data_IF_436322918105
#
_entry.id   IF_436322918105
#
_cell.length_a   1.000
_cell.length_b   1.000
_cell.length_c   1.000
_cell.angle_alpha   90.00
_cell.angle_beta   90.00
_cell.angle_gamma   90.00
#
_symmetry.space_group_name_H-M   'P 1'
#
loop_
_entity.id
_entity.type
_entity.pdbx_description
1 polymer ?
#
# COMPACT_ATOMS: atom_id res chain seq x y z
N UNK A 1 -1.82 31.17 2.12
CA UNK A 1 -1.59 30.67 2.98
C UNK A 1 0.03 30.14 2.81
N UNK A 2 0.94 30.32 3.13
CA UNK A 2 2.44 29.60 2.73
C UNK A 2 2.62 28.75 3.54
N UNK A 3 2.52 27.15 3.12
CA UNK A 3 3.05 26.02 3.26
C UNK A 3 4.48 25.93 3.73
N UNK A 4 4.81 25.93 5.07
CA UNK A 4 6.07 25.91 5.87
C UNK A 4 6.70 24.83 5.69
N UNK A 5 8.20 24.50 5.80
CA UNK A 5 8.74 23.59 5.55
C UNK A 5 8.42 22.13 6.69
N UNK A 6 7.60 22.34 7.77
CA UNK A 6 7.17 21.83 9.05
C UNK A 6 5.68 21.03 9.22
N UNK A 7 4.96 21.74 7.98
CA UNK A 7 3.85 21.12 8.01
C UNK A 7 3.65 19.41 7.61
N UNK A 8 3.15 18.46 8.10
CA UNK A 8 3.23 17.49 8.31
C UNK A 8 2.16 17.29 6.81
N UNK A 9 2.45 16.71 5.90
CA UNK A 9 1.13 16.61 4.76
C UNK A 9 0.57 15.35 4.95
N UNK A 10 -0.70 15.49 5.38
CA UNK A 10 -1.85 14.41 5.56
C UNK A 10 -2.37 14.74 3.98
N UNK A 11 -1.66 12.82 3.38
CA UNK A 11 -2.20 12.16 2.18
C UNK A 11 -3.35 11.45 2.85
N UNK A 12 -4.77 11.82 2.36
CA UNK A 12 -6.11 11.38 2.78
C UNK A 12 -6.43 10.75 1.57
N UNK A 13 -6.90 9.40 1.78
CA UNK A 13 -7.61 8.86 0.77
C UNK A 13 -8.89 8.79 1.22
N UNK A 14 -9.11 8.68 -0.28
CA UNK A 14 -10.99 8.44 -0.04
C UNK A 14 -11.37 7.31 -0.20
N UNK A 15 -12.27 6.70 -0.29
CA UNK A 15 -12.44 5.47 -0.32
C UNK A 15 -13.35 5.09 -1.65
N UNK A 16 -13.63 4.37 -2.69
CA UNK A 16 -14.12 4.03 -4.40
C UNK A 16 -13.04 3.73 -4.99
N UNK A 17 -12.64 2.34 -5.18
CA UNK A 17 -10.95 2.25 -5.86
C UNK A 17 -10.02 2.17 -5.65
N UNK A 18 -9.54 2.26 -4.58
CA UNK A 18 -7.50 2.14 -4.31
C UNK A 18 -6.51 2.01 -5.28
N UNK A 19 -6.78 1.22 -6.13
CA UNK A 19 -5.96 1.54 -7.57
C UNK A 19 -6.24 1.87 -9.16
N UNK A 20 -7.22 2.92 -9.24
CA UNK A 20 -6.98 2.82 -10.84
C UNK A 20 -7.74 4.14 -11.31
N UNK A 21 -7.84 4.05 -12.60
CA UNK A 21 -8.34 5.03 -13.32
C UNK A 21 -8.68 4.33 -14.50
N UNK A 22 -10.48 5.09 -14.12
CA UNK A 22 -10.66 4.41 -15.85
C UNK A 22 -12.10 5.54 -16.39
N UNK A 23 -11.97 5.88 -17.74
CA UNK A 23 -12.70 7.24 -18.47
C UNK A 23 -14.03 6.92 -17.58
N UNK A 24 -14.90 5.76 -17.25
CA UNK A 24 -15.97 5.92 -16.64
C UNK A 24 -16.22 4.37 -15.29
N UNK A 25 -16.98 3.95 -14.50
CA UNK A 25 -17.35 3.15 -14.08
C UNK A 25 -17.40 1.85 -14.50
N UNK A 26 -18.29 1.54 -15.71
CA UNK A 26 -18.10 0.75 -16.63
C UNK A 26 -17.00 0.42 -17.51
N UNK A 27 -16.14 0.90 -17.27
CA UNK A 27 -14.67 0.65 -18.74
C UNK A 27 -14.04 -0.34 -17.45
N UNK A 28 -14.02 -1.70 -17.97
CA UNK A 28 -13.05 -2.54 -17.23
C UNK A 28 -11.67 -2.43 -18.18
N UNK A 29 -11.80 -1.81 -19.34
CA UNK A 29 -11.06 -2.46 -21.09
C UNK A 29 -9.54 -1.52 -20.50
N UNK A 30 -10.08 -0.22 -20.17
CA UNK A 30 -9.16 0.86 -20.20
C UNK A 30 -8.49 1.45 -18.69
N UNK A 31 -8.94 0.44 -17.96
CA UNK A 31 -8.38 0.34 -16.28
C UNK A 31 -6.81 1.10 -16.33
N UNK A 32 -6.39 1.48 -16.22
CA UNK A 32 -5.15 1.86 -15.38
C UNK A 32 -4.75 1.79 -14.32
N UNK A 33 -4.46 0.56 -13.75
CA UNK A 33 -4.15 0.70 -12.07
C UNK A 33 -2.67 1.54 -11.67
N UNK A 34 -2.87 2.47 -11.08
CA UNK A 34 -1.77 3.91 -10.84
C UNK A 34 -2.18 3.93 -9.43
N UNK A 35 -1.47 4.78 -9.29
CA UNK A 35 -1.03 6.13 -8.21
C UNK A 35 -1.78 7.24 -8.39
N UNK A 36 -2.60 7.66 -8.25
CA UNK A 36 -2.81 9.18 -8.82
C UNK A 36 -2.18 10.45 -8.37
N UNK A 37 -1.48 11.50 -8.92
CA UNK A 37 -0.84 12.13 -8.57
C UNK A 37 -1.81 13.36 -7.18
N UNK A 38 -1.24 13.60 -6.10
CA UNK A 38 -1.48 13.90 -5.73
C UNK A 38 -2.13 15.61 -5.77
N UNK A 39 -1.96 16.59 -6.53
CA UNK A 39 -2.06 17.79 -7.94
C UNK A 39 -3.01 17.49 -7.93
N UNK A 40 -3.19 16.17 -9.08
CA UNK A 40 -5.04 15.52 -9.99
C UNK A 40 -6.02 15.60 -8.65
N UNK A 41 -5.53 14.73 -7.38
CA UNK A 41 -6.62 14.45 -6.39
C UNK A 41 -7.25 15.48 -6.14
N UNK A 42 -5.95 16.87 -5.89
CA UNK A 42 -6.68 18.05 -5.23
C UNK A 42 -7.62 19.08 -6.14
N UNK A 43 -7.55 19.21 -7.44
CA UNK A 43 -7.47 19.97 -8.25
C UNK A 43 -9.13 18.81 -8.62
N UNK A 44 -9.31 17.62 -8.95
CA UNK A 44 -10.78 16.76 -8.60
C UNK A 44 -11.06 17.63 -7.58
N UNK A 45 -11.14 17.20 -6.15
CA UNK A 45 -11.51 17.50 -5.21
C UNK A 45 -11.84 19.23 -5.14
N UNK A 46 -11.44 19.80 -5.72
CA UNK A 46 -11.57 21.75 -5.82
C UNK A 46 -12.48 21.78 -7.14
N UNK A 47 -12.87 20.90 -8.44
CA UNK A 47 -13.93 20.98 -8.76
C UNK A 47 -15.22 20.31 -8.50
N UNK A 48 -15.07 19.57 -7.63
CA UNK A 48 -16.40 18.77 -7.35
C UNK A 48 -16.82 19.87 -5.98
N UNK A 49 -15.88 20.35 -5.73
CA UNK A 49 -16.40 21.66 -4.79
C UNK A 49 -16.80 22.89 -5.36
N UNK A 50 -16.68 23.48 -6.22
CA UNK A 50 -16.53 24.46 -7.12
C UNK A 50 -18.17 23.90 -8.16
N UNK A 51 -18.33 22.62 -8.60
CA UNK A 51 -18.97 22.92 -9.34
C UNK A 51 -20.93 22.35 -9.02
N UNK A 52 -20.78 22.44 -7.21
CA UNK A 52 -21.67 21.69 -6.81
C UNK A 52 -22.13 20.11 -7.20
N UNK A 53 -22.08 19.72 -7.66
CA UNK A 53 -22.17 18.48 -7.87
C UNK A 53 -21.81 17.11 -6.75
N UNK A 54 -22.53 17.25 -5.96
CA UNK A 54 -22.94 16.35 -5.26
C UNK A 54 -22.97 14.68 -5.93
N UNK A 55 -21.77 14.04 -5.77
CA UNK A 55 -21.95 12.64 -6.07
C UNK A 55 -23.61 12.08 -5.45
N UNK A 56 -24.54 11.67 -6.37
CA UNK A 56 -25.66 10.83 -6.12
C UNK A 56 -25.81 11.14 -4.46
N UNK A 57 -27.22 10.99 -3.86
CA UNK A 57 -27.76 10.99 -2.70
C UNK A 57 -27.68 9.74 -1.88
N UNK A 58 -27.01 8.47 -2.61
CA UNK A 58 -26.46 7.12 -2.03
C UNK A 58 -25.08 7.25 -1.71
N UNK A 59 -24.51 7.82 -2.12
CA UNK A 59 -22.95 8.17 -2.10
C UNK A 59 -21.69 8.33 -0.78
N UNK A 60 -21.12 7.77 -0.26
CA UNK A 60 -20.50 8.16 0.85
C UNK A 60 -19.25 9.24 0.80
N UNK A 61 -18.87 9.63 -0.77
CA UNK A 61 -18.20 10.45 -0.92
C UNK A 61 -18.10 12.01 -0.24
N UNK A 62 -18.97 12.51 0.10
CA UNK A 62 -19.24 13.90 0.94
C UNK A 62 -19.18 13.74 1.70
N UNK A 63 -19.89 12.43 2.62
CA UNK A 63 -19.40 12.62 4.13
C UNK A 63 -17.63 12.29 3.94
N UNK A 64 -17.31 10.92 3.57
CA UNK A 64 -15.91 10.65 3.78
C UNK A 64 -15.02 12.40 3.87
N UNK A 65 -15.38 13.15 2.47
CA UNK A 65 -14.85 14.44 2.17
C UNK A 65 -15.02 15.45 3.80
N UNK A 66 -15.82 15.14 3.83
CA UNK A 66 -15.89 16.43 4.95
C UNK A 66 -15.44 15.64 6.59
N UNK A 67 -15.78 14.68 6.64
CA UNK A 67 -14.71 13.71 8.03
C UNK A 67 -13.12 13.81 7.36
N UNK A 68 -12.87 13.85 6.23
CA UNK A 68 -11.26 13.66 6.33
C UNK A 68 -10.66 15.33 6.61
N UNK A 69 -11.24 16.36 6.10
CA UNK A 69 -11.42 18.06 6.34
C UNK A 69 -11.24 18.07 7.57
N UNK A 70 -12.42 17.40 8.51
CA UNK A 70 -12.36 17.39 9.66
C UNK A 70 -10.59 17.20 10.11
N UNK A 71 -10.36 15.70 10.09
CA UNK A 71 -9.08 15.02 10.56
C UNK A 71 -8.52 15.92 10.02
N UNK A 72 -7.70 15.87 8.74
CA UNK A 72 -6.20 17.24 8.79
C UNK A 72 -6.58 18.49 9.19
N UNK A 73 -7.87 19.13 9.72
CA UNK A 73 -7.43 20.30 10.65
C UNK A 73 -7.02 19.89 11.91
N UNK A 74 -6.86 18.53 12.70
CA UNK A 74 -6.81 18.25 13.92
C UNK A 74 -5.27 18.01 13.94
N UNK A 75 -4.64 18.74 15.08
CA UNK A 75 -3.31 18.82 15.33
C UNK A 75 -2.61 17.70 15.34
N UNK A 76 -3.18 16.56 15.98
CA UNK A 76 -3.19 15.05 16.59
C UNK A 76 -3.20 14.36 15.74
N UNK A 77 -3.27 14.49 14.53
CA UNK A 77 -3.61 14.01 13.06
C UNK A 77 -1.80 13.55 12.51
N UNK A 78 -1.44 12.79 12.80
CA UNK A 78 0.17 12.46 12.05
C UNK A 78 0.28 11.20 11.26
N UNK A 79 0.85 11.05 10.54
CA UNK A 79 1.20 10.18 9.12
C UNK A 79 0.03 9.93 8.40
N UNK A 80 0.34 8.98 7.38
CA UNK A 80 -0.79 9.09 6.47
C UNK A 80 -1.60 8.08 6.83
N UNK A 81 -3.07 8.76 6.85
CA UNK A 81 -4.36 8.07 7.51
C UNK A 81 -5.37 8.22 6.74
N UNK A 82 -6.47 7.10 6.29
CA UNK A 82 -7.30 6.77 5.54
C UNK A 82 -8.80 7.20 6.22
N UNK A 83 -9.68 8.04 5.79
CA UNK A 83 -11.21 8.06 6.14
C UNK A 83 -12.08 7.76 5.39
N UNK A 84 -12.55 6.49 5.83
CA UNK A 84 -14.18 5.77 4.97
C UNK A 84 -14.89 5.68 6.05
N UNK A 85 -16.20 5.68 5.46
CA UNK A 85 -17.71 5.08 6.38
C UNK A 85 -17.20 5.64 7.42
N UNK A 86 -16.93 6.85 8.25
CA UNK A 86 -17.30 7.22 9.56
C UNK A 86 -15.74 6.48 10.38
N UNK A 87 -15.00 5.82 9.55
CA UNK A 87 -13.47 5.18 10.73
C UNK A 87 -12.27 5.92 9.74
N UNK A 88 -11.40 6.43 10.80
CA UNK A 88 -10.23 6.81 10.82
C UNK A 88 -9.49 5.76 10.56
N UNK A 89 -8.62 4.91 9.78
CA UNK A 89 -7.45 4.42 9.53
C UNK A 89 -6.11 4.39 9.56
N UNK A 90 -5.04 3.80 9.83
CA UNK A 90 -3.86 3.76 9.60
C UNK A 90 -3.25 3.61 8.15
N UNK A 91 -2.31 3.89 7.07
CA UNK A 91 -2.33 3.34 6.23
C UNK A 91 -2.20 2.39 5.85
N UNK A 92 -0.96 2.03 6.69
CA UNK A 92 -0.44 0.59 6.87
C UNK A 92 -1.06 -0.76 6.98
N UNK A 93 -2.63 -0.48 7.48
CA UNK A 93 -3.21 -1.62 8.34
C UNK A 93 -4.75 -1.75 7.62
N UNK A 94 -5.19 -0.23 7.09
CA UNK A 94 -6.74 -0.72 5.83
C UNK A 94 -6.03 -1.13 4.75
N UNK A 95 -7.59 -1.88 4.60
CA UNK A 95 -7.14 -2.67 2.97
C UNK A 95 -9.07 -3.03 2.55
N UNK A 96 -9.30 -2.88 1.24
CA UNK A 96 -10.79 -3.23 0.87
C UNK A 96 -10.71 -4.47 0.50
N UNK A 97 -11.34 -4.98 1.91
CA UNK A 97 -11.37 -6.64 1.99
C UNK A 97 -13.48 -6.95 1.47
N UNK A 98 -13.42 -5.95 0.92
CA UNK A 98 -15.41 -5.91 0.16
C UNK A 98 -15.20 -5.51 -1.45
N UNK A 99 -16.10 -5.98 -2.70
CA UNK A 99 -15.61 -5.82 -3.94
C UNK A 99 -16.81 -4.29 -3.85
N UNK A 100 -18.63 -4.64 -3.52
CA UNK A 100 -19.51 -3.87 -3.21
C UNK A 100 -20.18 -3.35 -2.17
N UNK A 101 -19.45 -3.57 -0.84
CA UNK A 101 -20.12 -2.68 0.94
C UNK A 101 -19.54 -1.29 0.90
N UNK A 102 -20.78 -0.65 0.73
CA UNK A 102 -20.17 0.48 1.54
C UNK A 102 -18.89 0.70 2.07
N UNK A 103 -18.88 -0.17 3.73
CA UNK A 103 -18.09 -0.03 4.71
C UNK A 103 -17.50 -1.74 4.41
N UNK A 104 -16.46 -1.27 3.08
CA UNK A 104 -15.65 -2.24 2.31
C UNK A 104 -13.76 -2.08 3.03
N UNK A 105 -13.83 -1.14 3.60
CA UNK A 105 -12.68 -0.98 4.54
C UNK A 105 -12.43 -1.58 5.89
N UNK A 106 -11.39 -2.17 5.73
CA UNK A 106 -10.90 -2.62 7.32
C UNK A 106 -9.53 -2.87 7.57
N UNK A 107 -9.34 -2.28 9.17
CA UNK A 107 -8.01 -2.43 9.33
C UNK A 107 -7.60 -4.04 9.96
N UNK A 108 -8.48 -4.67 10.09
CA UNK A 108 -8.25 -6.01 10.78
C UNK A 108 -8.28 -5.76 12.31
N UNK A 109 -7.05 -6.72 12.84
CA UNK A 109 -6.97 -6.55 13.84
C UNK A 109 -6.02 -5.51 14.34
N UNK A 110 -5.82 -4.36 13.79
CA UNK A 110 -5.25 -3.03 13.82
C UNK A 110 -6.38 -2.71 15.12
N UNK A 111 -5.93 -1.65 15.90
CA UNK A 111 -6.80 -0.78 16.38
C UNK A 111 -7.14 0.56 15.49
N UNK A 112 -8.38 0.98 15.15
CA UNK A 112 -8.62 2.03 14.45
C UNK A 112 -7.87 3.52 15.19
N UNK A 113 -7.43 4.86 14.22
CA UNK A 113 -7.20 5.62 14.54
C UNK A 113 -8.26 6.35 15.41
N UNK A 114 -9.20 5.95 14.91
CA UNK A 114 -10.12 7.56 15.08
C UNK A 114 -11.46 6.91 14.71
N UNK A 115 -12.93 7.55 14.88
CA UNK A 115 -13.81 7.29 14.40
C UNK A 115 -14.76 8.77 14.64
N UNK A 116 -15.91 9.13 13.39
CA UNK A 116 -16.50 9.64 13.63
C UNK A 116 -18.23 9.68 14.49
N UNK A 117 -18.62 10.06 15.18
CA UNK A 117 -19.96 10.04 16.09
C UNK A 117 -20.63 11.59 15.90
N UNK A 118 -21.75 11.47 15.15
CA UNK A 118 -22.61 12.55 14.85
C UNK A 118 -22.04 13.86 14.11
N UNK A 119 -20.30 13.25 13.22
CA UNK A 119 -20.09 14.76 12.50
C UNK A 119 -18.93 14.72 13.77
N UNK A 120 -18.41 14.14 15.05
CA UNK A 120 -17.80 14.26 15.57
C UNK A 120 -16.43 13.76 15.63
N UNK A 121 -14.93 14.35 15.47
CA UNK A 121 -14.27 12.94 15.44
C UNK A 121 -13.70 13.09 16.92
N UNK A 122 -13.84 11.14 17.30
CA UNK A 122 -13.27 10.44 18.66
C UNK A 122 -11.73 9.60 17.88
N UNK A 123 -10.18 10.45 18.55
CA UNK A 123 -9.75 9.88 18.43
C UNK A 123 -9.35 9.13 19.37
N UNK A 124 -8.42 7.59 18.84
CA UNK A 124 -7.91 6.83 19.77
C UNK A 124 -6.52 6.82 20.74
N UNK A 125 -6.63 7.01 21.54
CA UNK A 125 -5.33 7.58 22.46
C UNK A 125 -3.62 6.62 22.12
N UNK A 126 -4.44 5.69 22.15
CA UNK A 126 -3.66 4.61 22.23
C UNK A 126 -2.80 4.67 20.51
N UNK A 127 -3.62 4.14 19.62
CA UNK A 127 -3.58 4.24 18.23
C UNK A 127 -2.61 5.50 17.66
N UNK A 128 -2.74 6.54 18.36
CA UNK A 128 -1.95 7.53 17.79
C UNK A 128 -0.37 7.61 18.27
N UNK A 129 -0.11 6.85 19.42
CA UNK A 129 1.23 6.46 20.17
C UNK A 129 1.84 5.17 19.19
N UNK A 130 1.22 4.41 18.82
CA UNK A 130 1.28 3.14 17.99
C UNK A 130 2.11 3.41 16.78
N UNK A 131 1.14 4.36 15.97
CA UNK A 131 1.77 4.51 14.66
C UNK A 131 3.06 5.09 14.57
N UNK A 132 3.64 5.86 15.72
CA UNK A 132 4.67 6.47 16.02
C UNK A 132 5.79 5.29 16.31
N UNK A 133 5.46 4.30 16.55
CA UNK A 133 6.60 3.02 17.13
C UNK A 133 6.50 2.04 16.10
N UNK A 134 6.02 2.06 15.24
CA UNK A 134 5.53 0.84 14.24
C UNK A 134 7.06 0.97 13.22
N UNK A 135 7.70 -0.56 13.73
CA UNK A 135 8.69 -0.97 13.76
C UNK A 135 9.25 -1.38 12.02
N UNK A 136 8.25 -1.30 11.18
CA UNK A 136 8.18 -1.72 10.14
C UNK A 136 8.86 -0.97 8.76
N UNK A 137 9.59 -1.81 7.93
CA UNK A 137 10.52 -1.40 7.30
C UNK A 137 10.50 -0.56 6.17
N UNK A 138 10.05 0.49 6.56
CA UNK A 138 9.84 1.34 5.44
C UNK A 138 10.99 2.60 5.54
N UNK A 139 11.70 2.46 4.61
CA UNK A 139 12.66 3.09 4.32
C UNK A 139 12.60 4.93 4.60
N UNK A 140 13.09 5.58 5.57
CA UNK A 140 13.35 6.98 5.19
C UNK A 140 13.39 7.93 3.76
N UNK A 141 12.67 7.98 2.95
CA UNK A 141 12.97 8.49 1.88
C UNK A 141 12.58 9.94 1.63
N UNK A 142 13.44 10.84 0.96
CA UNK A 142 12.93 12.36 1.19
C UNK A 142 12.48 12.55 -0.81
N UNK A 143 11.57 13.43 -1.18
CA UNK A 143 10.88 13.62 -1.93
C UNK A 143 12.25 13.74 -3.45
N UNK A 144 13.35 14.24 -2.67
CA UNK A 144 14.75 14.23 -3.69
C UNK A 144 15.11 13.05 -4.01
N UNK A 145 14.70 11.91 -3.14
CA UNK A 145 15.72 10.36 -3.38
C UNK A 145 14.54 10.10 -5.13
N UNK A 146 13.57 10.64 -4.49
CA UNK A 146 12.29 9.82 -5.71
C UNK A 146 12.65 11.20 -6.97
N UNK A 147 12.72 12.10 -6.88
CA UNK A 147 13.22 12.83 -8.06
C UNK A 147 14.45 12.10 -9.01
N UNK A 148 15.20 11.41 -7.90
CA UNK A 148 16.81 11.01 -8.03
C UNK A 148 16.23 9.67 -8.89
N UNK A 149 15.46 8.63 -8.72
CA UNK A 149 15.53 7.89 -9.20
C UNK A 149 15.04 7.68 -10.71
N UNK A 150 15.05 7.13 -11.51
CA UNK A 150 14.99 7.16 -13.10
C UNK A 150 13.67 6.45 -13.09
N UNK A 151 13.76 5.30 -12.51
CA UNK A 151 12.53 4.17 -12.60
C UNK A 151 12.88 3.08 -11.24
N UNK A 152 11.37 2.88 -10.27
CA UNK A 152 11.57 2.21 -9.16
C UNK A 152 11.80 0.92 -9.95
N UNK A 153 12.32 0.26 -8.74
CA UNK A 153 13.23 -1.43 -9.20
C UNK A 153 12.02 -2.32 -9.30
N UNK A 154 12.01 -2.73 -10.38
CA UNK A 154 10.88 -3.73 -10.32
C UNK A 154 10.72 -5.19 -9.15
N UNK A 155 9.53 -5.28 -8.85
CA UNK A 155 9.29 -6.16 -7.61
C UNK A 155 7.54 -6.42 -8.58
N UNK A 156 7.46 -8.32 -8.24
CA UNK A 156 6.68 -9.18 -8.77
C UNK A 156 6.32 -9.41 -7.61
N UNK A 157 4.68 -10.03 -7.58
CA UNK A 157 3.70 -10.75 -6.77
C UNK A 157 3.38 -11.94 -7.42
N UNK A 158 3.59 -13.27 -6.59
CA UNK A 158 3.80 -14.14 -7.07
C UNK A 158 3.03 -15.09 -5.98
N UNK A 159 1.53 -15.56 -6.26
CA UNK A 159 0.99 -16.52 -5.43
C UNK A 159 0.93 -18.02 -5.75
N UNK A 160 0.64 -18.40 -3.89
CA UNK A 160 0.92 -19.91 -4.16
C UNK A 160 -0.51 -20.59 -4.05
N UNK A 161 -0.71 -21.42 -4.82
CA UNK A 161 -2.19 -21.95 -4.88
C UNK A 161 -1.84 -23.59 -4.90
N UNK A 162 -3.16 -24.25 -4.81
CA UNK A 162 -3.02 -25.65 -5.25
C UNK A 162 -2.31 -25.97 -6.59
N UNK A 163 -0.88 -26.64 -6.52
CA UNK A 163 -0.04 -26.88 -7.79
C UNK A 163 0.54 -25.73 -8.50
N UNK A 164 0.96 -24.72 -7.90
CA UNK A 164 1.62 -23.36 -7.84
C UNK A 164 3.21 -24.46 -7.82
N UNK A 165 4.09 -23.83 -8.91
CA UNK A 165 5.55 -24.53 -9.48
C UNK A 165 6.17 -23.34 -9.34
N UNK A 166 7.54 -23.85 -9.50
CA UNK A 166 8.40 -22.74 -10.14
C UNK A 166 8.29 -21.88 -11.31
N UNK A 167 7.43 -22.18 -12.39
CA UNK A 167 7.26 -22.11 -13.58
C UNK A 167 7.36 -20.60 -14.14
N UNK A 168 6.89 -19.69 -13.36
CA UNK A 168 6.51 -18.60 -13.45
C UNK A 168 7.50 -17.52 -13.15
N UNK A 169 8.54 -18.22 -11.93
CA UNK A 169 9.73 -17.67 -11.24
C UNK A 169 10.61 -17.66 -12.42
N UNK A 170 11.03 -19.10 -12.90
CA UNK A 170 12.07 -19.07 -13.72
C UNK A 170 11.43 -18.37 -15.07
N UNK A 171 10.19 -18.07 -15.48
CA UNK A 171 10.16 -17.11 -16.87
C UNK A 171 10.27 -15.63 -16.67
N UNK A 172 10.16 -15.02 -15.67
CA UNK A 172 10.41 -14.03 -14.95
C UNK A 172 11.82 -13.91 -15.10
N UNK A 173 12.66 -14.68 -14.74
CA UNK A 173 14.27 -14.82 -14.50
C UNK A 173 14.64 -14.89 -16.11
N UNK A 174 13.74 -15.46 -16.55
CA UNK A 174 14.93 -15.78 -18.06
C UNK A 174 14.60 -14.32 -18.88
N UNK A 175 13.55 -13.64 -18.52
CA UNK A 175 13.07 -12.55 -19.57
C UNK A 175 14.33 -11.66 -20.10
N UNK A 176 14.70 -11.37 -21.20
CA UNK A 176 15.75 -10.84 -22.28
C UNK A 176 15.26 -8.93 -21.83
N UNK A 177 15.40 -7.99 -21.11
CA UNK A 177 14.94 -7.16 -20.63
C UNK A 177 16.23 -6.14 -20.32
N UNK A 178 16.03 -4.31 -20.37
CA UNK A 178 16.89 -3.81 -19.68
C UNK A 178 17.59 -4.00 -18.42
N UNK A 179 18.90 -3.70 -17.87
CA UNK A 179 19.12 -3.48 -16.71
C UNK A 179 18.24 -2.96 -15.75
N UNK A 180 17.32 -1.60 -16.09
CA UNK A 180 16.21 -1.25 -15.31
C UNK A 180 15.00 -2.27 -15.21
N UNK A 181 14.69 -2.67 -16.52
CA UNK A 181 13.63 -3.75 -16.02
C UNK A 181 13.64 -4.93 -15.57
N UNK A 182 15.12 -5.45 -15.50
CA UNK A 182 15.38 -6.03 -14.57
C UNK A 182 14.70 -6.97 -12.97
N UNK A 183 14.10 -8.45 -13.06
CA UNK A 183 13.52 -8.36 -11.76
C UNK A 183 14.59 -7.98 -10.51
N UNK A 184 14.01 -7.08 -9.61
CA UNK A 184 14.96 -7.18 -8.38
C UNK A 184 14.65 -7.60 -7.19
N UNK A 185 12.87 -7.84 -6.96
CA UNK A 185 12.39 -8.17 -5.71
C UNK A 185 11.34 -9.48 -6.51
N UNK A 186 10.49 -10.32 -5.70
CA UNK A 186 9.58 -10.92 -5.14
C UNK A 186 9.10 -11.07 -3.84
N UNK A 187 7.51 -10.54 -4.31
CA UNK A 187 6.93 -11.18 -2.95
C UNK A 187 6.17 -11.90 -3.02
N UNK A 188 6.39 -13.49 -2.51
CA UNK A 188 5.11 -14.27 -2.92
C UNK A 188 4.01 -14.65 -1.65
N UNK A 189 2.81 -14.60 -1.79
CA UNK A 189 1.76 -14.72 -0.88
C UNK A 189 1.18 -15.95 -1.22
N UNK A 190 2.28 -16.29 0.15
CA UNK A 190 1.97 -18.01 0.15
C UNK A 190 0.45 -18.27 1.05
N UNK A 191 -0.22 -19.84 1.52
CA UNK A 191 -1.43 -19.84 1.96
C UNK A 191 -0.99 -20.18 3.40
N UNK A 192 -1.88 -19.47 3.89
CA UNK A 192 -2.23 -19.55 5.61
C UNK A 192 -1.48 -18.71 6.16
N UNK A 193 -0.37 -19.09 7.04
CA UNK A 193 0.49 -18.87 7.89
C UNK A 193 2.11 -18.79 6.71
N UNK A 194 1.81 -18.53 5.46
CA UNK A 194 2.97 -17.95 4.91
C UNK A 194 3.79 -19.11 3.84
N UNK A 195 2.63 -20.66 3.64
CA UNK A 195 3.52 -21.65 3.33
C UNK A 195 3.25 -21.48 1.61
N UNK A 196 4.66 -21.98 0.95
CA UNK A 196 4.94 -22.08 -0.05
C UNK A 196 4.92 -23.85 -0.96
N UNK A 197 4.92 -24.25 -1.76
CA UNK A 197 4.92 -25.12 -2.49
C UNK A 197 6.22 -25.70 -2.49
N UNK A 198 6.79 -26.59 -2.11
CA UNK A 198 8.47 -27.64 -2.78
C UNK A 198 8.88 -26.82 -4.05
N UNK A 199 8.17 -26.64 -5.15
CA UNK A 199 8.84 -26.42 -6.29
C UNK A 199 9.42 -25.36 -6.43
N UNK A 200 7.81 -24.21 -6.26
CA UNK A 200 7.40 -22.79 -6.17
C UNK A 200 8.87 -22.51 -5.40
N UNK A 201 9.37 -22.89 -4.28
CA UNK A 201 10.64 -22.22 -3.08
C UNK A 201 11.63 -22.86 -3.78
N UNK A 202 11.72 -23.82 -4.30
CA UNK A 202 13.22 -24.15 -4.68
C UNK A 202 13.39 -23.01 -5.98
N UNK A 203 12.49 -22.54 -6.90
CA UNK A 203 12.65 -21.41 -7.84
C UNK A 203 13.16 -20.30 -6.72
N UNK A 204 12.42 -20.13 -6.18
CA UNK A 204 12.19 -18.59 -5.47
C UNK A 204 13.96 -18.59 -4.80
N UNK A 205 14.37 -19.42 -4.17
CA UNK A 205 15.55 -19.84 -3.67
C UNK A 205 16.93 -19.51 -5.39
N UNK A 206 16.76 -19.94 -6.05
CA UNK A 206 17.19 -20.01 -6.93
C UNK A 206 17.12 -18.10 -7.83
N UNK A 207 16.30 -17.57 -7.35
CA UNK A 207 16.24 -16.35 -7.93
C UNK A 207 16.71 -15.39 -6.91
N UNK A 208 16.69 -15.84 -5.55
CA UNK A 208 17.75 -14.94 -4.43
C UNK A 208 18.84 -15.28 -5.01
N UNK A 209 19.80 -16.19 -5.54
CA UNK A 209 21.01 -16.92 -5.98
C UNK A 209 21.84 -15.75 -7.02
N UNK A 210 21.07 -15.25 -7.70
CA UNK A 210 20.78 -14.46 -8.89
C UNK A 210 20.47 -12.75 -8.80
N UNK A 211 20.49 -12.37 -7.05
CA UNK A 211 20.04 -11.46 -6.05
C UNK A 211 19.06 -10.72 -6.09
N UNK A 212 18.15 -12.06 -6.44
CA UNK A 212 16.72 -11.15 -6.36
C UNK A 212 16.27 -11.23 -5.38
N UNK A 213 15.54 -10.42 -4.32
CA UNK A 213 15.27 -10.31 -3.18
C UNK A 213 13.89 -11.05 -3.07
N UNK A 214 13.82 -11.77 -2.08
CA UNK A 214 12.57 -12.44 -1.54
C UNK A 214 11.61 -11.86 -0.10
N UNK A 215 10.69 -11.78 -0.08
CA UNK A 215 10.13 -11.52 0.92
C UNK A 215 8.42 -12.49 0.83
N UNK A 216 8.41 -12.75 2.10
CA UNK A 216 7.41 -13.81 2.13
C UNK A 216 6.24 -13.52 2.78
N UNK A 217 5.02 -13.04 2.44
CA UNK A 217 3.39 -12.57 2.39
C UNK A 217 2.52 -13.66 2.56
N UNK A 218 1.01 -13.53 2.89
CA UNK A 218 -0.21 -14.58 2.94
C UNK A 218 -0.75 -13.89 1.74
N UNK A 219 -1.78 -14.60 1.16
CA UNK A 219 -2.98 -14.18 0.67
C UNK A 219 -4.17 -13.92 1.81
N UNK A 220 -4.00 -14.31 2.82
CA UNK A 220 -4.95 -13.78 4.09
C UNK A 220 -5.16 -12.80 3.59
N UNK A 221 -6.75 -12.42 4.10
CA UNK A 221 -6.77 -11.09 4.03
C UNK A 221 -6.25 -10.52 5.52
N UNK A 222 -6.40 -10.99 6.76
CA UNK A 222 -5.58 -10.54 7.66
C UNK A 222 -4.53 -11.94 8.44
N UNK A 223 -4.11 -11.15 9.74
CA UNK A 223 -3.13 -12.07 10.22
C UNK A 223 -1.77 -11.77 9.44
N UNK A 224 -0.85 -11.60 10.58
CA UNK A 224 0.74 -11.84 10.27
C UNK A 224 1.73 -13.01 10.17
N UNK A 225 2.29 -13.47 9.67
CA UNK A 225 3.18 -14.07 9.73
C UNK A 225 3.84 -14.81 11.23
N UNK A 226 3.65 -15.85 11.36
CA UNK A 226 4.22 -16.17 12.99
C UNK A 226 4.95 -17.67 12.79
N UNK A 227 6.05 -17.17 13.61
CA UNK A 227 6.71 -18.04 14.14
C UNK A 227 7.37 -19.22 13.50
N UNK A 228 8.28 -19.26 12.32
CA UNK A 228 8.10 -20.25 11.27
C UNK A 228 10.21 -20.57 11.94
N UNK A 229 10.85 -21.12 12.62
CA UNK A 229 12.20 -21.33 12.16
C UNK A 229 12.48 -21.66 10.99
N UNK A 230 13.80 -21.54 10.33
CA UNK A 230 14.57 -21.72 9.37
C UNK A 230 13.64 -21.50 8.34
N UNK A 231 13.00 -19.81 7.98
CA UNK A 231 13.04 -19.34 6.96
C UNK A 231 13.96 -18.68 6.06
N UNK A 232 14.26 -19.06 5.20
CA UNK A 232 15.43 -18.29 4.66
C UNK A 232 14.96 -16.82 3.51
N UNK A 233 13.69 -16.98 3.48
CA UNK A 233 13.43 -15.39 3.04
C UNK A 233 13.14 -14.48 3.89
N UNK A 234 12.61 -12.82 3.32
CA UNK A 234 12.70 -12.27 4.34
C UNK A 234 10.91 -12.13 4.76
N UNK A 235 10.77 -11.54 5.54
CA UNK A 235 9.39 -11.03 6.40
C UNK A 235 8.75 -9.72 5.79
N UNK A 236 7.36 -9.52 5.54
CA UNK A 236 6.63 -8.91 5.01
C UNK A 236 5.88 -7.95 6.27
N UNK A 237 6.58 -8.16 7.32
CA UNK A 237 5.81 -7.80 8.60
C UNK A 237 4.57 -7.22 9.01
N UNK A 238 3.58 -8.64 8.22
CA UNK A 238 2.24 -8.03 8.87
C UNK A 238 1.87 -7.27 7.39
N UNK A 239 2.23 -6.43 6.54
CA UNK A 239 1.79 -6.55 5.31
C UNK A 239 1.53 -7.10 4.42
N UNK A 240 0.04 -6.52 4.14
CA UNK A 240 -0.64 -7.26 2.80
C UNK A 240 0.64 -7.90 1.40
N UNK A 241 0.27 -8.33 0.22
CA UNK A 241 0.93 -8.53 -0.67
C UNK A 241 1.66 -7.56 -0.97
N UNK A 242 0.31 -6.78 -1.90
CA UNK A 242 0.71 -5.48 -2.60
C UNK A 242 1.10 -4.36 -1.65
N UNK A 243 1.03 -4.57 -0.44
CA UNK A 243 1.49 -3.52 0.67
C UNK A 243 3.35 -4.04 0.61
N UNK A 244 3.51 -5.13 0.35
CA UNK A 244 4.89 -5.19 0.81
C UNK A 244 5.61 -5.22 -0.17
N UNK A 245 4.73 -5.24 -1.71
CA UNK A 245 5.24 -4.84 -2.73
C UNK A 245 6.03 -3.55 -3.69
N UNK A 246 5.39 -2.54 -2.59
CA UNK A 246 5.63 -1.14 -2.42
C UNK A 246 6.76 -1.00 -1.36
N UNK A 247 6.23 -1.59 -0.32
CA UNK A 247 7.96 -1.48 0.84
C UNK A 247 9.24 -2.19 0.36
N UNK A 248 8.85 -3.36 -0.63
CA UNK A 248 10.41 -4.06 -1.26
C UNK A 248 10.80 -2.82 -1.87
N UNK A 249 9.58 -2.51 -2.95
CA UNK A 249 10.37 -1.61 -3.90
C UNK A 249 11.09 -0.36 -3.59
N UNK A 250 10.72 0.39 -2.60
CA UNK A 250 11.08 1.67 -1.79
C UNK A 250 12.56 1.07 -1.27
N UNK A 251 12.71 -0.20 -0.65
CA UNK A 251 13.62 -0.81 0.20
C UNK A 251 14.85 -0.79 -0.88
N UNK A 252 14.13 -1.84 -2.00
CA UNK A 252 15.76 -1.85 -3.21
C UNK A 252 15.71 0.06 -3.34
N UNK A 253 15.26 1.13 -3.60
CA UNK A 253 15.67 2.00 -4.16
C UNK A 253 16.65 2.54 -3.51
N UNK A 254 16.05 2.53 -1.78
CA UNK A 254 17.15 2.93 -0.78
C UNK A 254 18.42 2.14 -1.01
N UNK A 255 18.60 0.92 -0.96
CA UNK A 255 19.78 0.21 -1.15
C UNK A 255 21.06 0.99 -2.49
N UNK A 256 20.01 0.66 -3.30
CA UNK A 256 20.38 1.20 -4.74
C UNK A 256 21.19 3.55 -4.94
N UNK A 257 19.87 4.11 -3.94
CA UNK A 257 20.91 5.11 -4.02
C UNK A 257 21.96 5.57 -2.90
N UNK A 258 21.92 4.36 -2.12
CA UNK A 258 23.21 4.32 -0.62
C UNK A 258 24.59 3.94 -1.59
N UNK A 259 24.06 2.80 -2.62
CA UNK A 259 25.69 2.71 -3.22
C UNK A 259 26.16 3.55 -4.37
N UNK A 260 25.17 4.23 -5.38
CA UNK A 260 25.38 5.48 -5.85
C UNK A 260 26.20 6.25 -4.82
N UNK A 261 26.17 6.82 -3.14
CA UNK A 261 26.61 7.72 -2.97
C UNK A 261 28.29 7.11 -2.22
N UNK A 262 28.52 5.86 -2.06
CA UNK A 262 29.63 4.93 -1.32
C UNK A 262 30.96 4.61 -2.96
#
# INVERSE_FOLDING_TARGET
MEITQDQQIVILGTGGTIAGQAHNPDDSVNYTAALVDINQLLDTAKSKLQNGTLPAFDSDGPQNLRDALTLASNAQARGVLVVCAGEVHGAQNIQKIHTSRLNAFSSGDAELIGHFVDGNLNLSKNALGTQAQDSRPFPLLSIKDFESAEQLPRVEIILNHADANGQIVNALLQQKVSQQQKLRGIVVAGTGNGTISETLELALLRAQDTGVVVWRSTRCAFGTLEGRANTVFGDSHGLSPVKARIALMLKLMQSDLIAMKS
#
